data_IF_267805062793
#
_entry.id   IF_267805062793
#
_cell.length_a   1.000
_cell.length_b   1.000
_cell.length_c   1.000
_cell.angle_alpha   90.00
_cell.angle_beta   90.00
_cell.angle_gamma   90.00
#
_symmetry.space_group_name_H-M   'P 1'
#
loop_
_entity.id
_entity.type
_entity.pdbx_description
1 polymer ?
#
# COMPACT_ATOMS: atom_id res chain seq x y z
N UNK A 1 26.86 3.21 34.58
CA UNK A 1 25.91 2.22 34.81
C UNK A 1 24.56 2.77 34.45
N UNK A 2 24.80 4.21 33.90
CA UNK A 2 23.42 5.08 33.19
C UNK A 2 23.40 4.30 31.86
N UNK A 3 24.28 4.01 31.10
CA UNK A 3 23.91 3.44 29.43
C UNK A 3 23.22 2.97 28.96
N UNK A 4 22.61 1.46 29.64
CA UNK A 4 22.02 0.55 29.52
C UNK A 4 20.93 0.62 29.30
N UNK A 5 20.01 1.53 30.11
CA UNK A 5 18.98 2.12 30.05
C UNK A 5 18.13 2.40 29.24
N UNK A 6 19.07 3.95 28.75
CA UNK A 6 18.63 3.86 27.38
C UNK A 6 18.41 3.21 25.93
N UNK A 7 19.87 2.74 25.80
CA UNK A 7 19.99 1.58 24.78
C UNK A 7 18.43 0.67 24.61
N UNK A 8 18.28 0.41 25.61
CA UNK A 8 17.20 -0.85 26.29
C UNK A 8 15.40 -0.24 25.60
N UNK A 9 15.45 0.81 25.65
CA UNK A 9 14.41 1.95 25.81
C UNK A 9 14.17 2.03 24.04
N UNK A 10 15.54 2.62 23.91
CA UNK A 10 15.23 2.72 21.67
C UNK A 10 15.01 1.34 21.28
N UNK A 11 15.44 0.35 21.84
CA UNK A 11 15.03 -1.30 20.78
C UNK A 11 13.81 -1.58 21.67
N UNK A 12 13.63 -1.36 22.47
CA UNK A 12 11.63 -1.71 23.12
C UNK A 12 11.12 -0.60 22.21
N UNK A 13 10.85 0.38 22.03
CA UNK A 13 10.25 1.50 20.94
C UNK A 13 9.71 1.18 19.53
N UNK A 14 11.02 0.59 18.99
CA UNK A 14 11.37 0.39 17.64
C UNK A 14 10.98 -1.07 17.16
N UNK A 15 10.86 -2.21 18.23
CA UNK A 15 10.23 -3.40 18.14
C UNK A 15 8.89 -3.17 18.44
N UNK A 16 8.02 -2.07 19.01
CA UNK A 16 6.85 -1.77 18.82
C UNK A 16 5.89 -0.81 18.09
N UNK A 17 7.24 -0.04 17.54
CA UNK A 17 6.19 0.94 16.52
C UNK A 17 7.15 1.03 15.37
N UNK A 18 7.67 -0.54 14.97
CA UNK A 18 8.10 -0.92 13.69
C UNK A 18 8.18 -1.91 13.23
N UNK A 19 9.10 -2.79 12.46
CA UNK A 19 8.78 -3.81 12.19
C UNK A 19 10.62 -4.56 12.84
N UNK A 20 11.18 -4.03 14.08
CA UNK A 20 12.44 -4.02 14.38
C UNK A 20 13.36 -3.27 13.85
N UNK A 21 14.70 -2.86 14.09
CA UNK A 21 15.61 -2.75 14.35
C UNK A 21 16.47 -3.10 13.27
N UNK A 22 17.00 -3.16 11.73
CA UNK A 22 17.78 -3.89 10.63
C UNK A 22 19.34 -4.11 11.70
N UNK A 23 20.08 -5.41 11.37
CA UNK A 23 21.25 -5.30 11.96
C UNK A 23 22.48 -3.79 11.48
N UNK A 24 22.32 -3.26 10.44
CA UNK A 24 23.37 -2.11 10.27
C UNK A 24 22.84 -0.75 11.21
N UNK A 25 21.42 -0.88 11.60
CA UNK A 25 20.83 0.51 12.15
C UNK A 25 21.10 0.49 13.98
N UNK A 26 21.30 -0.85 14.30
CA UNK A 26 21.84 -0.97 15.94
C UNK A 26 22.68 0.43 16.45
N UNK A 27 23.95 0.45 15.84
CA UNK A 27 25.03 1.45 16.44
C UNK A 27 24.29 2.33 16.11
N UNK A 28 23.78 3.28 15.38
CA UNK A 28 23.24 4.33 15.26
C UNK A 28 22.64 4.62 16.25
N UNK A 29 21.06 3.63 16.29
CA UNK A 29 19.99 3.69 17.20
C UNK A 29 20.66 3.40 18.83
N UNK A 30 21.41 2.98 18.76
CA UNK A 30 21.82 3.07 20.74
C UNK A 30 22.33 4.28 21.07
N UNK A 31 22.99 5.71 19.73
CA UNK A 31 23.37 6.55 20.38
C UNK A 31 22.12 7.28 20.66
N UNK A 32 20.74 6.94 19.83
CA UNK A 32 19.77 7.99 19.80
C UNK A 32 18.69 7.64 20.56
N UNK A 33 18.13 8.74 21.86
CA UNK A 33 16.69 8.41 22.23
C UNK A 33 15.97 8.27 21.45
N UNK A 34 14.80 7.90 22.34
CA UNK A 34 13.08 7.71 21.94
C UNK A 34 12.11 8.67 21.08
N UNK A 35 12.35 9.92 21.56
CA UNK A 35 12.20 10.80 21.18
C UNK A 35 12.53 11.59 19.73
N UNK A 36 14.04 11.82 19.68
CA UNK A 36 14.78 11.83 18.55
C UNK A 36 14.22 11.04 17.82
N UNK A 37 14.31 10.21 17.98
CA UNK A 37 13.65 8.75 16.68
C UNK A 37 12.45 9.24 16.43
N UNK A 38 11.60 9.25 17.53
CA UNK A 38 10.12 9.80 16.97
C UNK A 38 9.54 10.50 16.10
N UNK A 39 10.73 12.33 15.86
CA UNK A 39 10.64 12.67 15.77
C UNK A 39 11.31 12.89 14.18
N UNK A 40 12.36 12.02 13.68
CA UNK A 40 12.32 11.36 12.78
C UNK A 40 11.50 10.45 11.78
N UNK A 41 10.62 9.62 12.43
CA UNK A 41 9.67 9.02 12.10
C UNK A 41 8.47 9.76 11.51
N UNK A 42 7.93 10.53 12.29
CA UNK A 42 6.94 11.93 12.08
C UNK A 42 7.04 12.84 11.41
N UNK A 43 8.36 13.09 10.78
CA UNK A 43 8.99 14.12 9.75
C UNK A 43 9.57 12.60 8.58
N UNK A 44 9.15 12.19 8.13
CA UNK A 44 9.42 11.32 6.86
C UNK A 44 9.05 12.33 5.54
N UNK A 45 10.19 12.30 4.39
CA UNK A 45 9.50 13.03 3.33
C UNK A 45 8.43 11.97 2.71
N UNK A 46 7.74 12.85 2.17
CA UNK A 46 7.03 12.26 0.81
C UNK A 46 7.42 11.22 0.16
N UNK A 47 7.45 10.45 -0.43
CA UNK A 47 7.85 9.30 -1.06
C UNK A 47 8.73 7.99 -0.10
N UNK A 48 9.72 7.26 -0.97
CA UNK A 48 10.16 6.00 -0.18
C UNK A 48 11.41 7.02 -0.47
N UNK A 49 12.45 6.19 0.58
CA UNK A 49 13.96 6.97 0.76
C UNK A 49 14.55 5.68 -0.03
N UNK A 50 16.17 6.34 -0.28
CA UNK A 50 16.84 6.18 -1.42
C UNK A 50 17.31 4.63 -1.80
N UNK A 51 17.05 3.77 -0.01
CA UNK A 51 17.43 2.35 -0.17
C UNK A 51 15.92 1.93 -0.44
N UNK A 52 14.77 2.35 -0.17
CA UNK A 52 13.97 1.49 -0.68
C UNK A 52 13.55 1.53 -2.46
N UNK A 53 13.78 2.72 -2.96
CA UNK A 53 13.88 3.36 -4.46
C UNK A 53 14.55 2.14 -4.99
N UNK A 54 16.23 1.87 -4.64
CA UNK A 54 16.94 1.27 -5.30
C UNK A 54 17.02 -0.35 -5.19
N UNK A 55 15.77 -0.72 -4.04
CA UNK A 55 15.44 -2.01 -3.88
C UNK A 55 14.03 -2.38 -4.52
N UNK A 56 13.29 -1.22 -5.01
CA UNK A 56 11.96 -1.54 -5.86
C UNK A 56 12.39 -1.47 -7.24
N UNK A 57 13.39 -0.69 -7.80
CA UNK A 57 13.76 -0.42 -8.82
C UNK A 57 14.76 -2.05 -9.71
N UNK A 58 15.21 -2.53 -8.66
CA UNK A 58 16.46 -3.97 -8.70
C UNK A 58 15.12 -5.13 -8.78
N UNK A 59 14.03 -5.33 -8.18
CA UNK A 59 12.82 -6.27 -7.78
C UNK A 59 12.35 -6.36 -9.02
N UNK A 60 12.29 -7.40 -9.58
CA UNK A 60 11.55 -8.72 -10.69
C UNK A 60 10.78 -9.56 -9.73
N UNK A 61 9.39 -9.51 -10.41
CA UNK A 61 7.96 -10.46 -10.23
C UNK A 61 8.27 -12.18 -11.05
N UNK A 62 8.43 -12.67 -10.45
CA UNK A 62 8.18 -14.00 -11.58
C UNK A 62 6.40 -14.24 -12.28
N UNK A 63 6.33 -14.37 -13.97
CA UNK A 63 5.12 -13.70 -14.04
C UNK A 63 4.86 -14.54 -15.10
N UNK A 64 3.96 -15.76 -14.90
CA UNK A 64 3.57 -17.29 -15.86
C UNK A 64 2.23 -16.38 -16.43
N UNK A 65 2.20 -16.81 -17.69
CA UNK A 65 1.29 -16.73 -18.46
C UNK A 65 0.41 -17.89 -18.93
N UNK A 66 -0.25 -19.01 -17.82
CA UNK A 66 -0.61 -20.36 -18.61
C UNK A 66 -1.90 -20.32 -19.36
N UNK A 67 -3.02 -19.39 -19.48
CA UNK A 67 -4.05 -19.07 -20.14
C UNK A 67 -3.97 -17.72 -20.72
N UNK A 68 -3.00 -17.35 -21.14
CA UNK A 68 -2.72 -15.80 -21.84
C UNK A 68 -3.53 -16.00 -23.51
N UNK A 69 -3.48 -14.97 -23.82
CA UNK A 69 -3.99 -14.43 -25.23
C UNK A 69 -2.87 -14.78 -26.14
N UNK A 70 -2.85 -15.03 -27.16
CA UNK A 70 -1.41 -15.27 -28.29
C UNK A 70 -0.19 -14.87 -27.74
N UNK A 71 -0.30 -13.50 -28.28
CA UNK A 71 1.24 -13.04 -27.85
C UNK A 71 1.95 -13.59 -25.86
N UNK A 72 1.38 -13.83 -25.44
CA UNK A 72 1.10 -14.07 -24.23
C UNK A 72 1.48 -15.68 -23.74
N UNK A 73 0.95 -16.44 -24.76
CA UNK A 73 1.36 -17.83 -24.40
C UNK A 73 2.14 -18.84 -23.79
N UNK A 74 2.07 -19.27 -22.85
CA UNK A 74 3.26 -20.16 -22.59
C UNK A 74 4.58 -19.44 -21.46
N UNK A 75 4.52 -18.05 -21.36
CA UNK A 75 5.52 -17.28 -21.42
C UNK A 75 5.58 -17.26 -19.49
N UNK A 76 6.99 -17.42 -19.54
CA UNK A 76 7.05 -17.49 -17.84
C UNK A 76 8.73 -16.46 -17.71
N UNK A 77 8.44 -15.15 -17.16
CA UNK A 77 9.48 -14.08 -17.22
C UNK A 77 9.40 -13.45 -15.92
N UNK A 78 10.70 -12.99 -15.54
CA UNK A 78 11.49 -12.17 -14.52
C UNK A 78 10.90 -10.73 -15.18
N UNK A 79 10.06 -9.78 -14.69
CA UNK A 79 9.79 -8.64 -15.32
C UNK A 79 9.88 -8.03 -13.80
N UNK A 80 10.03 -6.65 -14.53
CA UNK A 80 10.18 -5.24 -13.27
C UNK A 80 9.00 -5.11 -12.74
N UNK A 81 9.00 -3.75 -11.66
CA UNK A 81 7.66 -3.03 -11.19
C UNK A 81 7.67 -2.41 -12.14
N UNK A 82 6.27 -1.91 -12.77
CA UNK A 82 6.20 -0.92 -13.73
C UNK A 82 5.05 0.26 -13.38
N UNK A 83 4.03 -0.42 -12.38
CA UNK A 83 3.03 -0.11 -12.41
C UNK A 83 2.88 1.42 -11.04
N UNK A 84 3.60 0.79 -9.84
CA UNK A 84 3.87 1.71 -8.83
C UNK A 84 3.68 3.84 -8.61
N UNK A 85 4.63 4.08 -10.02
CA UNK A 85 4.91 5.53 -10.48
C UNK A 85 3.69 5.85 -11.43
N UNK A 86 2.67 4.90 -11.68
CA UNK A 86 1.82 5.40 -12.95
C UNK A 86 0.36 6.04 -12.48
N UNK A 87 0.31 7.46 -13.31
CA UNK A 87 -1.30 7.59 -13.22
C UNK A 87 -2.17 6.59 -13.36
N UNK A 88 -3.12 6.93 -12.25
CA UNK A 88 -4.80 5.51 -12.07
C UNK A 88 -5.03 5.81 -13.83
N UNK A 89 -5.26 6.70 -14.44
CA UNK A 89 -5.66 7.20 -15.82
C UNK A 89 -5.02 5.85 -16.48
N UNK A 90 -3.28 6.04 -16.89
CA UNK A 90 -3.02 4.91 -17.26
C UNK A 90 -2.65 3.34 -17.15
N UNK A 91 -2.90 3.09 -15.83
CA UNK A 91 -3.32 1.70 -15.69
C UNK A 91 -4.62 0.80 -15.72
N UNK A 92 -5.48 1.72 -16.15
CA UNK A 92 -6.80 1.09 -17.20
C UNK A 92 -6.50 1.18 -18.72
N UNK A 93 -5.29 1.15 -18.83
CA UNK A 93 -5.14 0.71 -20.11
C UNK A 93 -4.95 -0.98 -20.50
N UNK A 94 -5.09 -1.60 -19.49
CA UNK A 94 -5.20 -3.06 -19.49
C UNK A 94 -6.44 -3.61 -20.04
N UNK A 95 -7.96 -2.79 -19.74
CA UNK A 95 -8.91 -3.18 -20.13
C UNK A 95 -9.17 -2.63 -21.70
N UNK A 96 -8.18 -2.36 -22.13
CA UNK A 96 -8.43 -1.71 -23.44
C UNK A 96 -8.88 -3.10 -24.72
N UNK A 97 -9.77 -3.35 -25.34
CA UNK A 97 -10.36 -4.06 -25.65
C UNK A 97 -9.39 -4.60 -27.17
N UNK A 98 -8.99 -3.85 -27.76
CA UNK A 98 -7.77 -3.80 -28.81
C UNK A 98 -6.94 -4.56 -28.55
N UNK A 99 -6.34 -4.17 -27.69
CA UNK A 99 -4.94 -4.91 -26.53
C UNK A 99 -4.86 -6.44 -26.01
N UNK A 100 -5.84 -7.10 -25.81
CA UNK A 100 -6.43 -8.35 -25.44
C UNK A 100 -5.31 -8.68 -24.36
N UNK A 101 -5.33 -7.81 -23.16
CA UNK A 101 -4.24 -8.14 -22.08
C UNK A 101 -4.97 -9.22 -21.36
N UNK A 102 -3.75 -10.00 -20.92
CA UNK A 102 -4.12 -11.27 -19.74
C UNK A 102 -3.97 -11.32 -18.84
N UNK A 103 -4.99 -12.31 -17.70
CA UNK A 103 -5.04 -11.77 -16.35
C UNK A 103 -4.21 -11.72 -15.49
N UNK A 104 -2.82 -12.21 -15.67
CA UNK A 104 -1.59 -11.42 -14.80
C UNK A 104 -1.45 -10.38 -14.94
N UNK A 105 -1.25 -9.79 -16.30
CA UNK A 105 -1.13 -8.02 -16.33
C UNK A 105 -2.30 -7.36 -15.81
N UNK A 106 -3.72 -7.59 -15.56
CA UNK A 106 -4.97 -7.09 -14.74
C UNK A 106 -4.52 -7.16 -13.40
N UNK A 107 -3.88 -8.26 -13.02
CA UNK A 107 -3.62 -8.40 -11.27
C UNK A 107 -2.06 -7.40 -11.02
N UNK A 108 -1.33 -7.06 -12.09
CA UNK A 108 0.11 -6.59 -12.07
C UNK A 108 0.07 -5.38 -10.84
N UNK A 109 -1.08 -4.26 -11.28
CA UNK A 109 -0.58 -3.54 -10.25
C UNK A 109 -0.72 -3.97 -8.70
N UNK A 110 -1.82 -4.83 -8.14
CA UNK A 110 -1.75 -5.23 -7.41
C UNK A 110 -0.42 -6.42 -6.84
N UNK A 111 -0.32 -7.12 -7.20
CA UNK A 111 1.33 -8.18 -7.18
C UNK A 111 2.29 -7.15 -7.04
N UNK A 112 2.51 -6.07 -7.84
CA UNK A 112 3.49 -5.09 -7.09
C UNK A 112 3.46 -3.93 -6.18
N UNK A 113 1.95 -3.74 -5.60
CA UNK A 113 1.82 -3.29 -4.20
C UNK A 113 2.62 -4.21 -2.93
N UNK A 114 1.88 -4.96 -3.58
CA UNK A 114 2.40 -6.95 -2.34
C UNK A 114 3.86 -6.27 -2.40
N UNK A 115 4.44 -6.27 -3.69
CA UNK A 115 5.91 -6.54 -3.33
C UNK A 115 6.66 -5.60 -2.92
N UNK A 116 6.02 -3.91 -3.17
CA UNK A 116 6.67 -2.78 -2.47
C UNK A 116 6.08 -3.04 -1.05
N UNK A 117 5.18 -3.13 -0.42
CA UNK A 117 4.74 -3.15 1.02
C UNK A 117 5.60 -3.88 1.76
N UNK A 118 6.33 -5.00 1.29
CA UNK A 118 7.37 -6.07 2.13
C UNK A 118 8.79 -5.63 1.68
N UNK A 119 8.96 -4.56 0.25
CA UNK A 119 10.24 -4.04 0.95
C UNK A 119 10.07 -2.80 1.54
N UNK A 120 9.57 -2.02 1.39
CA UNK A 120 9.67 -1.09 1.99
C UNK A 120 9.75 -1.30 3.73
N UNK A 121 9.15 -2.57 4.04
CA UNK A 121 8.69 -2.46 5.75
C UNK A 121 10.24 -3.92 5.99
N UNK A 122 10.98 -3.92 5.01
CA UNK A 122 12.14 -4.50 5.35
C UNK A 122 13.11 -3.76 5.24
N UNK A 123 13.32 -2.55 4.35
CA UNK A 123 13.95 -1.73 4.20
C UNK A 123 14.22 -0.32 4.37
N UNK A 124 12.90 0.06 4.71
CA UNK A 124 12.56 1.54 4.75
C UNK A 124 12.95 1.70 6.01
N UNK A 125 13.89 3.11 6.37
CA UNK A 125 14.36 3.88 7.56
C UNK A 125 12.81 3.90 8.05
N UNK A 126 11.93 4.49 7.48
CA UNK A 126 10.66 5.24 8.05
C UNK A 126 9.31 4.02 8.28
N UNK A 127 9.82 2.96 9.33
CA UNK A 127 9.38 1.92 9.87
C UNK A 127 7.50 2.36 10.53
N UNK A 128 7.54 3.24 10.89
CA UNK A 128 6.50 3.71 11.87
C UNK A 128 5.27 4.28 10.57
N UNK A 129 5.71 4.94 9.49
CA UNK A 129 5.03 5.04 8.21
C UNK A 129 4.58 3.81 7.79
N UNK A 130 5.34 2.68 7.42
CA UNK A 130 4.86 1.37 7.32
C UNK A 130 4.01 0.69 7.93
N UNK A 131 4.21 0.70 9.11
CA UNK A 131 3.20 0.02 10.46
C UNK A 131 1.76 0.85 10.20
N UNK A 132 1.88 2.01 10.07
CA UNK A 132 0.66 2.75 9.79
C UNK A 132 0.22 2.51 8.56
N UNK A 133 0.29 2.97 7.56
CA UNK A 133 0.10 2.30 6.36
C UNK A 133 -0.22 0.78 6.33
N UNK A 134 -0.18 0.16 7.18
CA UNK A 134 -0.51 -1.40 7.01
C UNK A 134 -1.76 -1.41 7.94
N UNK A 135 -1.79 -0.57 8.64
CA UNK A 135 -3.13 -0.57 9.93
C UNK A 135 -4.21 -0.04 9.19
N UNK A 136 -3.62 1.42 8.01
CA UNK A 136 -4.86 2.01 7.73
C UNK A 136 -5.51 0.69 6.19
N UNK A 137 -4.57 0.00 5.56
CA UNK A 137 -5.06 -1.09 4.93
C UNK A 137 -5.64 -1.90 5.14
N UNK A 138 -5.89 -2.48 6.41
CA UNK A 138 -6.38 -3.17 7.50
C UNK A 138 -7.73 -2.58 8.05
N UNK A 139 -7.54 -1.31 8.20
CA UNK A 139 -9.04 -0.89 8.33
C UNK A 139 -9.72 -0.20 7.68
N UNK A 140 -9.31 0.43 6.25
CA UNK A 140 -9.87 0.57 5.02
C UNK A 140 -9.68 -0.25 4.00
N UNK A 141 -9.88 -1.91 4.47
CA UNK A 141 -9.17 -2.96 3.36
C UNK A 141 -10.38 -2.91 2.11
N UNK A 142 -9.65 -3.35 1.16
CA UNK A 142 -10.57 -3.51 -0.27
C UNK A 142 -9.85 -4.99 -0.47
N UNK A 143 -10.90 -5.47 -1.47
CA UNK A 143 -10.80 -7.09 -1.53
C UNK A 143 -10.42 -6.76 -3.00
N UNK A 144 -8.90 -6.60 -3.27
CA UNK A 144 -8.04 -6.91 -4.99
C UNK A 144 -7.86 -8.54 -5.09
N UNK A 145 -8.40 -9.18 -4.81
CA UNK A 145 -8.25 -10.37 -5.00
C UNK A 145 -9.72 -10.78 -6.27
N UNK A 146 -10.95 -9.61 -5.73
CA UNK A 146 -12.18 -10.76 -6.27
C UNK A 146 -12.74 -10.09 -7.41
N UNK A 147 -12.08 -8.82 -7.79
CA UNK A 147 -12.23 -7.57 -8.59
C UNK A 147 -10.70 -7.37 -9.20
N UNK A 148 -10.35 -7.48 -10.66
CA UNK A 148 -9.41 -7.03 -11.41
C UNK A 148 -9.41 -5.52 -11.45
N UNK A 149 -10.47 -4.83 -11.03
CA UNK A 149 -10.49 -3.18 -11.01
C UNK A 149 -10.15 -2.64 -10.00
N UNK A 150 -10.54 -3.58 -8.72
CA UNK A 150 -9.96 -3.00 -7.68
C UNK A 150 -8.03 -3.36 -7.11
N UNK A 151 -7.81 -4.78 -8.24
CA UNK A 151 -6.27 -4.80 -8.74
C UNK A 151 -5.80 -3.86 -8.96
N UNK A 152 -6.22 -3.02 -10.00
CA UNK A 152 -5.98 -2.24 -11.18
C UNK A 152 -5.52 -1.01 -10.37
N UNK A 153 -6.55 -0.24 -9.29
CA UNK A 153 -6.33 0.55 -8.39
C UNK A 153 -5.81 0.85 -7.68
N UNK A 154 -5.37 -0.13 -6.79
CA UNK A 154 -4.78 -0.44 -5.32
C UNK A 154 -3.32 0.71 -5.93
N UNK A 155 -2.67 0.45 -6.57
CA UNK A 155 -1.32 1.19 -6.85
C UNK A 155 -1.86 2.95 -6.36
N UNK A 156 -2.64 3.59 -7.15
CA UNK A 156 -3.10 4.43 -6.62
C UNK A 156 -4.00 4.35 -5.25
N UNK A 157 -4.78 3.81 -4.81
CA UNK A 157 -5.01 3.59 -3.55
C UNK A 157 -3.70 3.20 -2.34
N UNK A 158 -2.86 2.93 -2.56
CA UNK A 158 -1.69 2.97 -1.27
C UNK A 158 -1.06 4.47 -1.79
N UNK A 159 -0.67 4.79 -2.88
CA UNK A 159 0.48 5.81 -3.05
C UNK A 159 -0.62 7.36 -2.82
N UNK A 160 -2.06 7.14 -3.26
CA UNK A 160 -2.34 8.73 -3.30
C UNK A 160 -3.24 8.37 -1.98
N UNK A 161 -4.38 8.02 -1.76
CA UNK A 161 -4.43 7.95 -0.86
C UNK A 161 -4.23 7.67 0.74
N UNK A 162 -3.54 6.17 0.97
CA UNK A 162 -3.08 5.57 2.41
C UNK A 162 -1.87 6.54 3.24
N UNK A 163 -0.99 6.67 2.09
CA UNK A 163 0.01 6.53 2.21
C UNK A 163 0.21 8.36 2.95
N UNK A 164 -0.26 9.33 2.13
CA UNK A 164 -0.15 10.25 2.40
C UNK A 164 -1.14 11.30 3.36
N UNK A 165 -2.36 10.46 3.96
CA UNK A 165 -2.85 10.67 4.94
C UNK A 165 -2.90 9.66 6.14
N UNK A 166 -1.89 8.72 6.46
CA UNK A 166 -0.88 7.74 7.37
C UNK A 166 -1.00 8.59 8.84
N UNK A 167 -0.66 9.39 8.90
CA UNK A 167 -0.54 10.75 9.78
C UNK A 167 -1.08 11.68 10.36
N UNK A 168 -2.22 11.80 9.32
CA UNK A 168 -3.24 12.73 8.60
C UNK A 168 -4.41 13.16 9.68
N UNK A 169 -5.24 13.98 9.55
CA UNK A 169 -6.73 14.05 9.93
C UNK A 169 -7.66 12.45 9.29
N UNK A 170 -8.48 12.22 10.49
CA UNK A 170 -9.14 10.76 9.99
C UNK A 170 -10.31 11.29 9.01
N UNK A 171 -10.74 12.72 9.10
CA UNK A 171 -11.57 13.28 8.65
C UNK A 171 -11.26 13.22 6.94
N UNK A 172 -9.75 13.91 6.69
CA UNK A 172 -9.24 14.01 5.27
C UNK A 172 -8.73 12.49 4.66
N UNK A 173 -8.50 11.56 5.47
CA UNK A 173 -8.26 10.11 5.15
C UNK A 173 -9.67 9.66 5.06
N UNK A 174 -10.91 9.95 5.61
CA UNK A 174 -11.72 9.22 5.49
C UNK A 174 -12.66 9.84 4.04
N UNK A 175 -12.59 10.62 3.76
CA UNK A 175 -13.06 11.77 2.58
C UNK A 175 -12.25 10.84 1.18
N UNK A 176 -11.13 11.00 1.47
CA UNK A 176 -10.36 10.17 0.35
C UNK A 176 -10.70 9.04 0.00
N UNK A 177 -10.37 8.39 1.15
CA UNK A 177 -10.54 6.59 1.20
C UNK A 177 -12.21 6.36 0.26
N UNK A 178 -13.00 7.19 0.50
CA UNK A 178 -14.39 7.46 0.54
C UNK A 178 -14.59 7.62 -0.95
N UNK A 179 -13.51 8.46 -1.42
CA UNK A 179 -13.77 8.89 -3.09
C UNK A 179 -12.90 8.34 -3.95
N UNK A 180 -11.97 7.52 -3.27
CA UNK A 180 -10.95 6.72 -4.36
C UNK A 180 -11.58 5.45 -5.03
N UNK A 181 -11.13 5.62 -6.44
CA UNK A 181 -11.68 4.47 -7.04
C UNK A 181 -11.56 3.14 -6.63
N UNK A 182 -10.68 2.60 -5.88
CA UNK A 182 -10.72 1.10 -5.35
C UNK A 182 -11.96 0.87 -4.50
N UNK A 183 -12.36 1.84 -3.92
CA UNK A 183 -13.37 2.01 -2.29
C UNK A 183 -14.82 1.97 -3.25
N UNK A 184 -15.03 3.02 -4.36
CA UNK A 184 -15.89 3.09 -5.42
C UNK A 184 -16.35 1.48 -6.07
N UNK A 185 -15.17 0.66 -6.86
CA UNK A 185 -15.39 -0.36 -6.82
C UNK A 185 -15.64 -1.32 -5.59
N UNK A 186 -15.60 -1.21 -4.57
CA UNK A 186 -15.38 -2.41 -3.91
C UNK A 186 -16.65 -2.19 -3.36
N UNK A 187 -16.73 -0.96 -2.63
CA UNK A 187 -18.60 -1.05 -1.77
C UNK A 187 -19.78 -0.81 -2.78
N UNK A 188 -19.65 -0.92 -4.48
CA UNK A 188 -20.44 -0.90 -5.22
C UNK A 188 -20.90 0.23 -6.12
N UNK A 189 -20.86 1.56 -5.16
CA UNK A 189 -20.97 3.00 -5.43
C UNK A 189 -21.21 3.31 -7.25
N UNK A 190 -19.65 2.56 -7.39
CA UNK A 190 -19.94 2.60 -8.70
C UNK A 190 -20.86 2.11 -9.67
N UNK A 191 -21.79 1.30 -9.53
CA UNK A 191 -22.71 0.64 -9.91
C UNK A 191 -23.74 1.29 -9.92
N UNK A 192 -24.20 2.81 -9.07
CA UNK A 192 -25.16 3.66 -8.84
C UNK A 192 -25.84 4.08 -9.83
N UNK A 193 -27.06 4.18 -10.15
CA UNK A 193 -27.47 4.68 -11.15
C UNK A 193 -28.96 5.99 -10.47
N UNK A 194 -29.04 6.32 -11.82
CA UNK A 194 -30.08 7.78 -11.42
C UNK A 194 -31.74 6.56 -10.92
N UNK A 195 -32.35 6.09 -10.03
CA UNK A 195 -33.16 5.43 -9.27
C UNK A 195 -33.27 5.35 -7.70
N UNK A 196 -33.52 4.13 -7.87
CA UNK A 196 -33.32 3.62 -6.66
C UNK A 196 -31.80 3.53 -5.65
N UNK A 197 -31.72 4.33 -4.40
CA UNK A 197 -30.64 4.53 -3.96
C UNK A 197 -30.16 3.43 -3.55
N UNK A 198 -28.57 3.70 -4.67
CA UNK A 198 -27.82 2.41 -3.47
C UNK A 198 -26.85 2.55 -2.23
N UNK A 199 -27.63 1.90 -1.12
CA UNK A 199 -27.62 2.53 0.02
C UNK A 199 -26.04 1.86 0.71
N UNK A 200 -25.86 0.81 -0.19
CA UNK A 200 -24.90 0.21 0.52
C UNK A 200 -23.95 0.72 0.88
N UNK A 201 -23.40 1.28 0.00
CA UNK A 201 -22.09 2.21 0.41
C UNK A 201 -21.96 2.94 1.35
N UNK A 202 -22.97 3.88 1.19
CA UNK A 202 -23.35 4.87 2.88
C UNK A 202 -23.12 3.73 3.81
N UNK A 203 -24.27 2.75 3.97
CA UNK A 203 -24.42 1.70 5.31
C UNK A 203 -22.71 1.52 5.36
N UNK A 204 -22.02 0.95 4.21
CA UNK A 204 -20.88 -0.49 4.63
C UNK A 204 -19.58 0.89 5.23
N UNK A 205 -19.70 1.94 4.59
CA UNK A 205 -18.39 3.12 5.27
C UNK A 205 -18.97 3.33 7.13
N UNK A 206 -19.70 3.56 7.08
CA UNK A 206 -20.99 3.51 8.62
C UNK A 206 -20.38 2.63 9.41
N UNK A 207 -20.75 1.12 8.96
CA UNK A 207 -20.70 0.04 9.48
C UNK A 207 -19.59 -0.53 9.73
N UNK A 208 -18.90 -0.41 8.57
CA UNK A 208 -17.30 -1.00 8.81
C UNK A 208 -16.32 0.15 8.73
N UNK A 209 -16.31 0.74 8.44
CA UNK A 209 -15.05 2.10 8.41
C UNK A 209 -15.32 3.07 9.39
N UNK A 210 -16.46 3.57 10.27
CA UNK A 210 -16.30 4.99 11.00
C UNK A 210 -17.24 4.10 12.56
N UNK A 211 -18.61 3.70 12.65
CA UNK A 211 -19.28 3.59 13.95
C UNK A 211 -19.26 2.12 14.05
N UNK A 212 -19.00 1.32 13.20
CA UNK A 212 -18.86 -0.52 13.98
C UNK A 212 -20.35 -0.72 13.43
N UNK A 213 -20.27 -1.99 13.63
CA UNK A 213 -21.73 -3.08 13.77
C UNK A 213 -21.83 -3.28 15.47
N UNK A 214 -23.04 -3.59 15.95
CA UNK A 214 -23.54 -3.42 17.50
C UNK A 214 -22.74 -4.46 17.94
#
# INVERSE_FOLDING_TARGET
>A
MADRSASDSILFAINRLGYGPRAEDYDALRRMDVNSWLDEQLSAPAGDDDHVQERLMSCKLRIKYDDAPDKWHGLDEMRPLVTLDKPIESLWTVYDPQKQMSGPEKARARQEVIAATMLRAIYSKYQLREVMAQFWHDHFHVNAFVDDHIATALVSYDRDVIRPHCFGNFRQMLEAVASSTAMQYYLSNRSSRAGAANENYARELFELHTLGRE
#
